data_IF_781499905753
#
_entry.id   IF_781499905753
#
_cell.length_a   1.000
_cell.length_b   1.000
_cell.length_c   1.000
_cell.angle_alpha   90.00
_cell.angle_beta   90.00
_cell.angle_gamma   90.00
#
_symmetry.space_group_name_H-M   'P 1'
#
loop_
_entity.id
_entity.type
_entity.pdbx_description
1 polymer ?
#
# COMPACT_ATOMS: atom_id res chain seq x y z
N UNK A 1 16.94 -10.03 4.84
CA UNK A 1 17.11 -9.50 6.26
C UNK A 1 17.95 -9.77 6.84
N UNK A 2 19.29 -9.39 7.37
CA UNK A 2 20.29 -9.93 7.96
C UNK A 2 20.26 -10.29 9.59
N UNK A 3 21.48 -11.27 10.06
CA UNK A 3 21.69 -11.61 11.25
C UNK A 3 21.06 -10.60 12.31
N UNK A 4 19.99 -10.35 12.70
CA UNK A 4 19.88 -9.58 13.97
C UNK A 4 18.88 -8.74 13.71
N UNK A 5 17.75 -8.72 12.53
CA UNK A 5 16.22 -8.24 12.27
C UNK A 5 15.33 -8.78 12.82
N UNK A 6 14.55 -7.90 13.71
CA UNK A 6 13.41 -8.27 14.32
C UNK A 6 12.41 -9.78 13.65
N UNK A 7 11.83 -10.05 14.56
CA UNK A 7 11.34 -11.24 14.22
C UNK A 7 9.77 -10.39 13.60
N UNK A 8 8.74 -11.09 12.97
CA UNK A 8 7.27 -11.06 12.01
C UNK A 8 6.70 -10.90 13.58
N UNK A 9 6.83 -11.42 14.49
CA UNK A 9 6.47 -11.25 15.77
C UNK A 9 6.41 -9.62 16.43
N UNK A 10 7.88 -9.99 16.60
CA UNK A 10 8.24 -8.38 17.31
C UNK A 10 7.61 -7.22 16.20
N UNK A 11 7.71 -6.94 14.63
CA UNK A 11 7.34 -6.39 13.95
C UNK A 11 5.98 -6.36 14.37
N UNK A 12 4.56 -7.12 14.75
CA UNK A 12 3.45 -6.97 14.56
C UNK A 12 3.23 -6.65 15.83
N UNK A 13 3.82 -6.65 17.11
CA UNK A 13 3.54 -5.99 18.57
C UNK A 13 4.47 -4.45 18.66
N UNK A 14 5.25 -4.42 17.56
CA UNK A 14 5.55 -2.74 17.12
C UNK A 14 6.71 -2.88 18.49
N UNK A 15 7.58 -3.78 18.70
CA UNK A 15 9.05 -4.01 19.68
C UNK A 15 10.24 -4.29 18.63
N UNK A 16 9.88 -2.96 17.84
CA UNK A 16 11.49 -2.41 16.54
C UNK A 16 11.64 -0.76 16.80
N UNK A 17 12.85 -0.35 16.45
CA UNK A 17 12.86 1.18 16.22
C UNK A 17 11.96 2.23 15.09
N UNK A 18 10.94 2.74 15.24
CA UNK A 18 10.09 3.34 14.55
C UNK A 18 9.28 4.17 15.05
N UNK A 19 8.97 4.78 14.64
CA UNK A 19 7.48 6.40 15.08
C UNK A 19 6.30 5.72 15.53
N UNK A 20 6.16 6.49 16.83
CA UNK A 20 4.95 6.03 17.50
C UNK A 20 3.78 6.09 16.73
N UNK A 21 3.10 5.21 16.84
CA UNK A 21 1.70 5.46 16.07
C UNK A 21 1.47 3.88 14.68
N UNK A 22 2.79 4.01 14.33
CA UNK A 22 3.17 3.24 13.59
C UNK A 22 3.68 1.70 13.90
N UNK A 23 3.83 1.61 14.40
CA UNK A 23 4.64 0.36 15.33
C UNK A 23 3.43 -1.17 15.35
N UNK A 24 2.52 -1.15 15.47
CA UNK A 24 1.42 -1.81 16.00
C UNK A 24 0.62 -1.86 15.25
N UNK A 25 1.47 -3.30 13.55
CA UNK A 25 0.84 -3.50 12.84
C UNK A 25 -0.49 -4.08 13.09
N UNK A 26 -0.63 -4.87 14.15
CA UNK A 26 -1.98 -5.89 14.84
C UNK A 26 -3.24 -5.24 15.21
N UNK A 27 -2.70 -3.66 16.09
CA UNK A 27 -3.48 -2.79 16.70
C UNK A 27 -4.30 -1.94 15.23
N UNK A 28 -3.53 -1.35 14.51
CA UNK A 28 -4.02 -0.99 13.17
C UNK A 28 -5.46 -1.44 12.67
N UNK A 29 -4.20 -2.84 12.08
CA UNK A 29 -5.61 -4.17 11.60
C UNK A 29 -7.05 -4.29 12.38
N UNK A 30 -6.66 -4.49 13.84
CA UNK A 30 -8.36 -4.35 14.47
C UNK A 30 -8.97 -3.16 14.29
N UNK A 31 -7.87 -2.22 14.50
CA UNK A 31 -8.62 -0.43 14.39
C UNK A 31 -9.48 -0.66 12.66
N UNK A 32 -8.47 -1.28 11.85
CA UNK A 32 -9.18 -1.36 10.38
C UNK A 32 -10.41 -2.37 10.03
N UNK A 33 -10.88 -3.04 10.50
CA UNK A 33 -11.65 -4.25 10.81
C UNK A 33 -12.51 -3.63 11.48
N UNK A 34 -12.42 -2.79 12.51
CA UNK A 34 -13.78 -2.03 13.35
C UNK A 34 -14.26 -1.66 13.15
N UNK A 35 -13.24 -0.30 12.35
CA UNK A 35 -13.86 1.04 11.45
C UNK A 35 -15.15 0.52 10.07
N UNK A 36 -14.43 -0.57 9.45
CA UNK A 36 -14.95 -1.08 8.11
C UNK A 36 -16.30 -1.63 8.95
N UNK A 37 -16.30 -2.39 9.66
CA UNK A 37 -17.91 -3.63 10.34
C UNK A 37 -18.76 -2.14 10.65
N UNK A 38 -18.16 -1.11 11.06
CA UNK A 38 -18.96 0.29 11.29
C UNK A 38 -19.41 0.76 10.52
N UNK A 39 -18.91 0.85 9.38
CA UNK A 39 -19.05 1.43 8.06
C UNK A 39 -18.71 2.66 8.04
N UNK A 40 -17.84 3.21 9.29
CA UNK A 40 -17.20 4.37 8.80
C UNK A 40 -16.08 4.75 7.67
N UNK A 41 -15.25 3.32 7.60
CA UNK A 41 -14.27 3.78 6.39
C UNK A 41 -14.30 2.32 5.04
N UNK A 42 -14.28 2.57 3.56
CA UNK A 42 -14.58 1.51 3.28
C UNK A 42 -13.22 0.25 2.79
N UNK A 43 -13.66 -0.39 3.26
CA UNK A 43 -12.67 -1.42 3.95
C UNK A 43 -11.93 -2.15 2.06
N UNK A 44 -12.42 -1.61 1.08
CA UNK A 44 -11.82 -1.84 -0.04
C UNK A 44 -10.54 -0.95 -0.48
N UNK A 45 -10.30 0.68 0.13
CA UNK A 45 -9.32 1.07 0.22
C UNK A 45 -7.90 0.32 0.84
N UNK A 46 -7.68 -0.26 2.19
CA UNK A 46 -6.95 -0.47 2.70
C UNK A 46 -6.71 -1.62 2.46
N UNK A 47 -7.49 -2.53 2.05
CA UNK A 47 -7.23 -4.11 1.38
C UNK A 47 -6.40 -3.86 -0.04
N UNK A 48 -7.19 -3.12 -1.03
CA UNK A 48 -6.39 -3.06 -2.35
C UNK A 48 -4.93 -2.25 -1.84
N UNK A 49 -4.71 -1.46 -1.19
CA UNK A 49 -3.50 -0.38 -0.87
C UNK A 49 -2.07 -1.60 -0.60
N UNK A 50 -2.65 -2.46 1.12
CA UNK A 50 -1.59 -2.94 1.31
C UNK A 50 -1.64 -4.58 1.02
N UNK A 51 -2.57 -4.87 -0.11
CA UNK A 51 -2.53 -5.97 -0.49
C UNK A 51 -1.65 -5.98 -1.73
N UNK A 52 -1.95 -4.74 -2.44
CA UNK A 52 -1.17 -4.25 -4.01
C UNK A 52 0.08 -4.30 -3.47
N UNK A 53 0.54 -3.54 -2.39
CA UNK A 53 1.93 -4.04 -2.16
C UNK A 53 2.28 -4.45 -1.82
N UNK A 54 2.09 -5.68 -1.07
CA UNK A 54 2.36 -6.92 -0.82
C UNK A 54 2.90 -7.45 -1.40
N UNK A 55 2.03 -7.44 -2.64
CA UNK A 55 2.25 -7.97 -4.11
C UNK A 55 3.45 -7.92 -4.70
N UNK A 56 3.54 -6.23 -4.92
CA UNK A 56 4.92 -5.99 -5.32
C UNK A 56 5.87 -5.97 -4.85
N UNK A 57 6.03 -6.50 -3.16
CA UNK A 57 7.25 -6.80 -2.41
C UNK A 57 7.52 -8.16 -2.47
N UNK A 58 6.26 -8.72 -2.65
CA UNK A 58 6.63 -9.99 -3.28
C UNK A 58 6.96 -10.54 -4.43
N UNK A 59 6.76 -9.97 -5.81
CA UNK A 59 7.27 -10.08 -6.58
C UNK A 59 8.76 -9.42 -7.06
N UNK A 60 9.37 -8.32 -6.10
CA UNK A 60 10.31 -7.81 -5.58
C UNK A 60 11.51 -9.16 -5.40
N UNK A 61 10.96 -9.43 -4.52
CA UNK A 61 11.96 -10.55 -3.42
C UNK A 61 12.11 -11.74 -4.19
N UNK A 62 11.42 -12.17 -5.31
CA UNK A 62 11.25 -13.32 -5.84
C UNK A 62 11.93 -13.03 -7.14
N UNK A 63 11.99 -11.98 -7.92
CA UNK A 63 12.45 -11.60 -8.79
C UNK A 63 14.46 -11.61 -8.52
N UNK A 64 15.11 -11.53 -6.95
CA UNK A 64 16.13 -11.09 -6.80
C UNK A 64 16.72 -12.44 -6.11
N UNK A 65 15.72 -13.82 -6.26
CA UNK A 65 16.39 -15.03 -6.23
C UNK A 65 15.86 -15.57 -4.16
N UNK A 66 15.73 -14.82 -4.08
CA UNK A 66 15.11 -14.85 -2.55
C UNK A 66 13.84 -16.67 -2.03
N UNK A 67 13.65 -16.77 -3.09
CA UNK A 67 12.78 -18.26 -3.04
C UNK A 67 11.06 -17.87 -2.32
N UNK A 68 11.41 -19.02 -1.43
CA UNK A 68 10.43 -18.72 -0.28
C UNK A 68 10.14 -18.15 0.78
N UNK A 69 11.72 -17.46 0.89
CA UNK A 69 12.08 -16.49 1.90
C UNK A 69 11.03 -14.97 1.39
N UNK A 70 11.11 -14.65 0.07
CA UNK A 70 10.33 -13.90 -0.50
C UNK A 70 9.10 -13.17 0.01
N UNK A 71 8.13 -14.11 0.85
CA UNK A 71 6.89 -13.84 1.45
C UNK A 71 6.75 -13.37 2.48
N UNK A 72 7.76 -14.20 3.18
CA UNK A 72 8.29 -13.54 4.81
C UNK A 72 8.88 -11.86 4.81
N UNK A 73 9.52 -11.49 3.93
CA UNK A 73 10.35 -10.32 3.70
C UNK A 73 9.29 -9.23 3.22
N UNK A 74 8.69 -9.61 2.29
CA UNK A 74 7.46 -9.16 1.98
C UNK A 74 6.76 -8.53 2.59
N UNK A 75 6.11 -9.46 3.80
CA UNK A 75 5.29 -9.39 4.90
C UNK A 75 5.92 -8.09 6.01
N UNK A 76 6.97 -8.78 6.10
CA UNK A 76 7.90 -7.24 7.36
C UNK A 76 8.15 -6.53 6.34
N UNK A 77 8.93 -6.31 5.21
CA UNK A 77 8.67 -4.76 4.37
C UNK A 77 6.86 -3.68 4.54
N UNK A 78 6.12 -4.60 4.24
CA UNK A 78 4.80 -4.07 4.39
C UNK A 78 4.25 -3.50 5.87
N UNK A 79 5.11 -3.93 6.96
CA UNK A 79 4.81 -3.75 8.46
C UNK A 79 5.59 -3.02 9.12
N UNK A 80 6.05 -2.21 8.17
CA UNK A 80 7.39 -1.54 8.51
C UNK A 80 7.46 -0.38 8.28
N UNK A 81 7.40 1.08 8.50
CA UNK A 81 7.34 2.22 8.00
C UNK A 81 5.99 3.10 7.34
N UNK A 82 4.74 2.39 8.05
CA UNK A 82 3.52 3.79 7.78
C UNK A 82 2.92 3.09 7.06
N UNK A 83 2.75 1.92 5.89
CA UNK A 83 2.24 1.66 5.27
C UNK A 83 0.98 1.20 5.79
N UNK A 84 0.84 0.32 6.81
CA UNK A 84 -0.81 -0.09 7.23
C UNK A 84 -1.16 1.03 8.17
N UNK A 85 -0.78 1.67 8.69
CA UNK A 85 -1.35 3.25 9.06
C UNK A 85 -1.51 4.40 8.18
N UNK A 86 -0.38 4.50 6.97
CA UNK A 86 -1.34 5.80 5.91
C UNK A 86 -2.26 4.74 5.38
N UNK A 87 -1.99 3.43 5.26
CA UNK A 87 -3.20 2.48 4.47
C UNK A 87 -4.64 2.78 5.30
N UNK A 88 -4.42 2.79 6.44
CA UNK A 88 -5.88 2.55 7.34
C UNK A 88 -6.19 4.10 7.87
N UNK A 89 -5.86 4.92 8.63
CA UNK A 89 -5.85 6.17 8.63
C UNK A 89 -6.07 7.24 7.69
N UNK A 90 -4.97 7.42 7.26
CA UNK A 90 -4.83 8.55 6.09
C UNK A 90 -5.19 8.48 4.80
N UNK A 91 -5.45 7.32 4.13
CA UNK A 91 -5.95 6.95 2.75
C UNK A 91 -7.36 7.05 2.88
N UNK A 92 -8.14 6.47 3.95
CA UNK A 92 -9.47 6.16 4.21
C UNK A 92 -10.35 7.74 4.59
N UNK A 93 -9.96 8.85 4.65
CA UNK A 93 -10.39 9.84 5.17
C UNK A 93 -11.09 10.05 4.47
N UNK A 94 -12.62 10.16 4.84
CA UNK A 94 -13.60 10.34 3.83
C UNK A 94 -13.73 11.79 3.48
N UNK A 95 -12.84 12.81 3.38
CA UNK A 95 -13.22 14.06 2.97
C UNK A 95 -11.98 14.21 1.41
N UNK A 96 -11.04 13.24 1.86
CA UNK A 96 -10.08 13.22 0.43
C UNK A 96 -10.16 12.01 -0.17
N UNK A 97 -11.01 11.18 -0.01
CA UNK A 97 -11.42 9.67 -0.60
C UNK A 97 -12.40 10.29 -1.67
N UNK A 98 -11.83 9.18 -3.00
CA UNK A 98 -13.12 9.56 -3.85
C UNK A 98 -14.42 9.11 -3.79
N UNK A 99 -15.78 9.97 -4.23
CA UNK A 99 -17.12 9.17 -3.95
C UNK A 99 -17.12 7.42 -4.54
N UNK A 100 -17.25 7.74 -5.36
CA UNK A 100 -17.15 6.01 -6.64
C UNK A 100 -16.33 5.43 -5.88
N UNK A 101 -17.30 4.11 -5.87
CA UNK A 101 -16.51 2.59 -4.95
C UNK A 101 -15.42 2.38 -5.61
N UNK A 102 -15.63 2.09 -7.30
CA UNK A 102 -14.29 2.25 -7.72
C UNK A 102 -13.27 2.91 -8.03
N UNK A 103 -13.57 4.60 -7.74
CA UNK A 103 -12.78 5.32 -7.42
C UNK A 103 -11.21 5.15 -6.63
N UNK A 104 -12.45 4.75 -5.21
CA UNK A 104 -11.22 4.20 -4.33
C UNK A 104 -10.61 3.13 -4.04
N UNK A 105 -10.58 2.22 -4.97
CA UNK A 105 -9.95 0.48 -5.09
C UNK A 105 -8.73 1.87 -6.76
N UNK A 106 -9.06 2.29 -7.36
CA UNK A 106 -8.25 2.96 -8.55
C UNK A 106 -7.19 4.01 -7.44
N UNK A 107 -7.93 4.72 -6.29
CA UNK A 107 -6.58 5.63 -5.65
C UNK A 107 -5.83 4.77 -4.71
N UNK A 108 -6.85 3.63 -4.18
CA UNK A 108 -5.53 2.81 -3.47
C UNK A 108 -4.51 2.30 -4.13
N UNK A 109 -4.67 1.76 -5.45
CA UNK A 109 -3.65 1.56 -6.58
C UNK A 109 -2.71 2.17 -7.01
N UNK A 110 -3.20 3.41 -7.30
CA UNK A 110 -1.99 4.50 -7.65
C UNK A 110 -1.08 5.15 -6.63
N UNK A 111 -1.78 4.65 -5.00
CA UNK A 111 -0.98 5.31 -3.90
C UNK A 111 0.02 4.38 -3.33
N UNK A 112 -0.24 3.12 -3.47
CA UNK A 112 0.69 1.58 -3.94
C UNK A 112 1.51 1.50 -4.78
N UNK A 113 1.16 1.99 -6.06
CA UNK A 113 2.32 2.25 -7.26
C UNK A 113 3.64 3.27 -6.77
N UNK A 114 3.10 4.34 -5.92
CA UNK A 114 3.64 5.60 -6.08
C UNK A 114 4.50 5.20 -4.15
N UNK A 115 4.09 4.98 -3.59
CA UNK A 115 4.62 4.47 -2.30
C UNK A 115 6.01 2.91 -2.60
N UNK A 116 5.63 2.36 -3.60
CA UNK A 116 6.71 1.16 -3.93
C UNK A 116 7.79 2.04 -4.75
N UNK A 117 7.42 3.00 -5.69
CA UNK A 117 8.93 3.91 -6.39
C UNK A 117 9.48 4.33 -5.47
N UNK A 118 8.69 5.65 -4.38
CA UNK A 118 9.46 6.31 -3.68
C UNK A 118 10.32 5.40 -3.01
N UNK A 119 9.66 4.53 -2.07
CA UNK A 119 10.47 3.45 -1.07
C UNK A 119 11.32 2.70 -2.03
N UNK A 120 11.46 2.15 -2.89
CA UNK A 120 12.52 1.25 -3.61
C UNK A 120 13.53 1.95 -4.51
N UNK A 121 12.95 2.93 -5.59
CA UNK A 121 13.39 3.45 -6.55
C UNK A 121 13.90 4.72 -6.01
N UNK A 122 13.72 5.86 -5.68
CA UNK A 122 13.84 6.87 -4.73
C UNK A 122 14.54 6.67 -3.40
N UNK A 123 14.59 5.76 -2.79
CA UNK A 123 14.80 5.36 -1.50
C UNK A 123 14.54 6.55 -0.30
N UNK A 124 13.47 7.10 -0.36
CA UNK A 124 12.58 7.86 0.50
C UNK A 124 12.08 6.61 1.54
N UNK A 125 12.67 7.12 3.10
CA UNK A 125 11.42 5.95 3.74
C UNK A 125 9.76 6.46 4.44
N UNK A 126 9.72 7.47 3.87
CA UNK A 126 8.27 8.64 4.12
C UNK A 126 7.63 8.34 2.80
N UNK A 127 7.97 7.72 2.08
CA UNK A 127 7.50 7.50 0.71
C UNK A 127 6.03 7.20 0.81
N UNK A 128 5.35 6.92 2.05
CA UNK A 128 3.64 6.43 2.03
C UNK A 128 2.98 7.82 1.85
N UNK A 129 3.76 8.82 2.71
CA UNK A 129 2.92 10.60 2.74
C UNK A 129 3.08 10.87 1.63
N UNK A 130 4.19 11.32 1.38
CA UNK A 130 4.46 11.86 -0.30
C UNK A 130 3.21 11.01 -1.62
N UNK A 131 3.24 9.69 -1.24
CA UNK A 131 2.29 9.21 -1.94
C UNK A 131 0.91 9.56 -2.07
N UNK A 132 0.56 9.53 -0.62
CA UNK A 132 -1.38 10.09 -0.02
C UNK A 132 -1.33 11.57 -0.62
N UNK A 133 -0.43 12.56 -0.41
CA UNK A 133 0.06 13.70 -0.74
C UNK A 133 -0.57 13.88 -1.88
N UNK A 134 0.02 13.50 -2.73
CA UNK A 134 -0.31 13.27 -4.22
C UNK A 134 -1.16 12.64 -5.26
N UNK A 135 -1.91 12.04 -4.28
CA UNK A 135 -3.21 11.28 -4.65
C UNK A 135 -4.34 12.09 -4.04
N UNK A 136 -3.89 12.53 -3.24
CA UNK A 136 -5.03 13.49 -2.58
C UNK A 136 -5.62 14.69 -3.77
N UNK A 137 -4.23 15.31 -4.26
CA UNK A 137 -4.63 16.28 -5.18
C UNK A 137 -4.66 15.84 -5.97
N UNK A 138 -5.08 14.46 -6.61
CA UNK A 138 -5.35 13.77 -8.21
C UNK A 138 -6.98 13.39 -7.61
N UNK A 139 -7.26 13.13 -6.30
CA UNK A 139 -8.48 12.90 -6.44
C UNK A 139 -9.60 13.49 -7.36
N UNK A 140 -9.91 14.92 -6.90
CA UNK A 140 -11.14 15.59 -7.86
C UNK A 140 -10.95 14.76 -9.14
N UNK A 141 -9.48 14.43 -10.20
CA UNK A 141 -9.36 13.94 -11.16
C UNK A 141 -9.81 12.41 -11.54
N UNK A 142 -9.62 12.08 -10.70
CA UNK A 142 -10.02 10.66 -10.09
C UNK A 142 -11.96 10.38 -9.94
N UNK A 143 -12.30 11.29 -9.70
CA UNK A 143 -13.93 11.75 -9.58
C UNK A 143 -14.19 12.03 -10.62
N UNK A 144 -13.92 13.10 -11.27
CA UNK A 144 -13.98 13.50 -12.25
C UNK A 144 -14.33 12.65 -13.69
N UNK A 145 -13.48 11.60 -13.82
CA UNK A 145 -12.92 10.48 -14.98
C UNK A 145 -14.32 9.57 -14.93
N UNK A 146 -14.02 8.98 -13.10
CA UNK A 146 -15.91 8.37 -13.03
C UNK A 146 -16.93 8.67 -12.91
N UNK A 147 -16.95 9.87 -13.09
CA UNK A 147 -18.85 9.91 -12.21
C UNK A 147 -19.25 10.12 -13.33
N UNK A 148 -20.15 8.76 -12.36
CA UNK A 148 -20.91 8.16 -14.16
C UNK A 148 -21.34 7.01 -14.43
N UNK A 149 -20.24 6.50 -14.95
CA UNK A 149 -20.19 4.84 -15.32
C UNK A 149 -18.85 4.37 -14.80
N UNK A 150 -19.24 3.30 -13.73
CA UNK A 150 -18.72 2.29 -13.17
C UNK A 150 -18.25 0.84 -14.64
N UNK A 151 -17.29 1.41 -15.24
CA UNK A 151 -16.79 0.61 -16.38
C UNK A 151 -15.89 -0.52 -15.69
N UNK A 152 -16.48 -1.73 -15.62
CA UNK A 152 -15.59 -2.84 -14.99
C UNK A 152 -14.73 -3.02 -15.40
N UNK A 153 -13.86 -2.54 -16.41
CA UNK A 153 -12.92 -2.57 -17.53
C UNK A 153 -11.76 -1.90 -16.82
N UNK A 154 -11.63 -0.61 -15.76
CA UNK A 154 -10.99 0.48 -15.67
C UNK A 154 -9.97 -0.10 -14.06
N UNK A 155 -10.89 -0.94 -13.59
CA UNK A 155 -9.79 -1.34 -12.43
C UNK A 155 -9.08 -2.19 -13.03
N UNK A 156 -9.11 -3.09 -13.73
CA UNK A 156 -8.48 -4.15 -14.32
C UNK A 156 -6.99 -3.82 -15.21
N UNK A 157 -7.66 -2.66 -15.87
CA UNK A 157 -6.55 -1.99 -16.33
C UNK A 157 -5.71 -1.43 -15.81
N UNK A 158 -6.12 -0.77 -14.65
CA UNK A 158 -5.22 0.19 -13.73
C UNK A 158 -4.14 -1.24 -13.26
N UNK A 159 -4.95 -2.33 -12.09
CA UNK A 159 -4.00 -3.35 -11.91
C UNK A 159 -3.31 -3.84 -12.94
N UNK A 160 -3.40 -4.11 -14.29
CA UNK A 160 -2.55 -4.46 -15.69
C UNK A 160 -1.09 -3.63 -15.18
N UNK A 161 -1.60 -2.22 -15.09
CA UNK A 161 -0.62 -0.86 -15.77
C UNK A 161 0.33 -0.72 -14.40
N UNK A 162 -0.32 -1.14 -13.28
CA UNK A 162 0.56 -0.87 -12.08
C UNK A 162 1.34 -2.23 -11.63
N UNK A 163 0.68 -3.60 -12.41
CA UNK A 163 1.72 -4.60 -12.42
C UNK A 163 3.17 -4.30 -13.32
N UNK A 164 2.72 -3.75 -14.70
CA UNK A 164 3.68 -4.16 -15.39
C UNK A 164 4.88 -2.99 -14.96
N UNK A 165 4.58 -2.10 -14.53
CA UNK A 165 5.17 -0.54 -13.78
C UNK A 165 6.48 -1.32 -12.83
N UNK A 166 5.38 -2.26 -11.78
CA UNK A 166 6.20 -2.96 -10.86
C UNK A 166 7.49 -3.98 -11.19
N UNK A 167 6.72 -4.29 -12.23
CA UNK A 167 7.64 -5.68 -12.98
C UNK A 167 8.67 -4.76 -13.87
N UNK A 168 8.63 -3.86 -14.51
CA UNK A 168 10.15 -3.05 -15.05
C UNK A 168 10.75 -2.07 -13.81
N UNK A 169 10.48 -1.77 -13.12
CA UNK A 169 10.69 -1.18 -12.00
C UNK A 169 11.57 -2.28 -10.98
N UNK A 170 11.51 -3.58 -11.32
CA UNK A 170 12.02 -4.69 -10.66
C UNK A 170 13.24 -4.83 -11.52
N UNK A 171 12.69 -5.01 -13.02
CA UNK A 171 13.77 -5.60 -13.91
C UNK A 171 14.43 -4.31 -13.75
N UNK A 172 14.59 -2.86 -13.81
CA UNK A 172 15.71 -1.97 -13.72
C UNK A 172 16.38 -2.16 -12.53
N UNK A 173 16.00 -2.48 -11.40
CA UNK A 173 16.81 -2.66 -9.62
C UNK A 173 17.60 -3.76 -10.06
N UNK A 174 17.26 -5.08 -10.49
CA UNK A 174 18.02 -6.32 -10.72
C UNK A 174 19.52 -6.17 -11.76
N UNK A 175 19.06 -5.42 -12.81
CA UNK A 175 19.94 -5.40 -13.84
C UNK A 175 20.81 -4.49 -13.77
#
# INVERSE_FOLDING_TARGET
FGEGAPSLFDLAIGNYLGSLGETFAIVLVLIAIYLSIRGIIDWRTPVFYVGSLYLAFVLMFLCAGDGLYAFRDALAYTMVGGIVFGGVLCLTDPVTTPTAKSGRVIMALITALLTFVFRRVVGLPEGVAYSILIVNVLTPFIDKIIKGRTRDYLVPMIVSISLAVVLVAVAILNG
#
